data_IF_927951960822
#
_entry.id   IF_927951960822
#
_cell.length_a   1.000
_cell.length_b   1.000
_cell.length_c   1.000
_cell.angle_alpha   90.00
_cell.angle_beta   90.00
_cell.angle_gamma   90.00
#
_symmetry.space_group_name_H-M   'P 1'
#
loop_
_entity.id
_entity.type
_entity.pdbx_description
1 polymer ?
#
# COMPACT_ATOMS: atom_id res chain seq x y z
N UNK A 1 19.48 -13.96 -28.25
CA UNK A 1 18.39 -13.54 -27.03
C UNK A 1 19.09 -12.98 -26.01
N UNK A 2 18.52 -11.68 -24.95
CA UNK A 2 19.03 -11.98 -23.82
C UNK A 2 18.52 -13.00 -22.83
N UNK A 3 19.46 -13.49 -22.25
CA UNK A 3 19.38 -14.46 -21.12
C UNK A 3 18.26 -14.14 -20.35
N UNK A 4 17.22 -15.42 -20.20
CA UNK A 4 15.88 -15.00 -18.80
C UNK A 4 16.60 -15.05 -17.72
N UNK A 5 15.42 -14.13 -17.10
CA UNK A 5 16.06 -13.63 -15.74
C UNK A 5 16.01 -14.38 -14.67
N UNK A 6 15.58 -15.30 -15.22
CA UNK A 6 15.19 -16.65 -14.36
C UNK A 6 16.55 -17.61 -14.39
N UNK A 7 17.47 -17.34 -15.36
CA UNK A 7 18.78 -18.27 -15.67
C UNK A 7 19.79 -17.08 -15.13
N UNK A 8 19.95 -15.77 -14.39
CA UNK A 8 20.77 -14.87 -14.59
C UNK A 8 21.42 -15.00 -13.00
N UNK A 9 22.69 -14.65 -12.51
CA UNK A 9 22.86 -14.81 -10.93
C UNK A 9 22.05 -13.58 -9.97
N UNK A 10 21.71 -14.51 -9.30
CA UNK A 10 20.35 -13.59 -8.27
C UNK A 10 21.30 -12.08 -8.14
N UNK A 11 22.40 -11.75 -7.73
CA UNK A 11 23.03 -10.49 -7.02
C UNK A 11 22.73 -9.22 -8.78
N UNK A 12 23.43 -10.11 -9.61
CA UNK A 12 22.80 -9.43 -11.20
C UNK A 12 21.63 -9.00 -11.65
N UNK A 13 20.69 -9.77 -11.45
CA UNK A 13 19.39 -9.94 -11.77
C UNK A 13 18.34 -8.83 -10.56
N UNK A 14 18.69 -8.64 -9.45
CA UNK A 14 18.19 -7.74 -8.59
C UNK A 14 18.81 -6.32 -8.73
N UNK A 15 20.30 -6.39 -9.03
CA UNK A 15 20.98 -4.65 -9.48
C UNK A 15 20.19 -4.54 -10.62
N UNK A 16 20.05 -5.28 -11.43
CA UNK A 16 19.39 -4.96 -12.97
C UNK A 16 18.16 -4.04 -12.79
N UNK A 17 17.00 -5.07 -11.88
CA UNK A 17 15.68 -4.74 -11.49
C UNK A 17 15.78 -3.58 -10.86
N UNK A 18 16.48 -3.48 -9.35
CA UNK A 18 16.54 -1.81 -9.07
C UNK A 18 17.18 -0.60 -10.19
N UNK A 19 17.81 -0.99 -10.72
CA UNK A 19 17.89 0.44 -11.92
C UNK A 19 16.73 0.80 -12.70
N UNK A 20 15.98 -0.79 -13.18
CA UNK A 20 14.97 -0.32 -14.04
C UNK A 20 13.70 0.18 -13.06
N UNK A 21 13.62 0.17 -11.76
CA UNK A 21 12.15 0.54 -11.03
C UNK A 21 13.12 2.48 -10.41
N UNK A 22 14.68 2.22 -10.29
CA UNK A 22 14.99 3.59 -9.98
C UNK A 22 15.30 4.79 -11.47
N UNK A 23 15.22 4.10 -13.01
CA UNK A 23 14.82 4.75 -13.74
C UNK A 23 13.13 5.33 -14.78
N UNK A 24 12.45 4.50 -13.64
CA UNK A 24 11.01 4.66 -13.66
C UNK A 24 10.88 5.22 -12.91
N UNK A 25 11.33 5.16 -11.59
CA UNK A 25 10.97 6.90 -10.84
C UNK A 25 11.57 8.06 -11.14
N UNK A 26 12.54 8.53 -11.53
CA UNK A 26 13.20 9.20 -12.65
C UNK A 26 11.96 9.69 -13.16
N UNK A 27 12.08 9.02 -14.10
CA UNK A 27 10.87 9.40 -15.36
C UNK A 27 9.70 9.99 -14.51
N UNK A 28 9.15 9.40 -13.69
CA UNK A 28 7.76 10.10 -13.01
C UNK A 28 8.43 11.33 -12.38
N UNK A 29 9.44 10.76 -11.71
CA UNK A 29 9.74 12.54 -10.37
C UNK A 29 9.94 13.78 -11.70
N UNK A 30 10.50 13.56 -12.90
CA UNK A 30 10.81 14.31 -13.88
C UNK A 30 9.38 15.27 -14.49
N UNK A 31 8.32 14.71 -14.27
CA UNK A 31 6.66 14.97 -14.60
C UNK A 31 6.32 15.74 -12.84
N UNK A 32 6.53 15.72 -11.91
CA UNK A 32 6.43 15.90 -11.17
C UNK A 32 6.02 17.40 -10.43
N UNK A 33 6.99 18.33 -11.49
CA UNK A 33 6.88 19.56 -11.71
C UNK A 33 5.30 20.26 -12.55
N UNK A 34 4.84 18.72 -13.09
CA UNK A 34 3.67 19.44 -14.26
C UNK A 34 2.46 19.34 -13.43
N UNK A 35 1.61 20.21 -13.02
CA UNK A 35 0.15 20.14 -12.03
C UNK A 35 -0.79 19.50 -13.11
N UNK A 36 -0.46 19.78 -14.35
CA UNK A 36 -1.68 18.87 -15.22
C UNK A 36 -1.37 17.32 -15.14
N UNK A 37 -0.28 16.82 -14.83
CA UNK A 37 0.17 15.38 -15.04
C UNK A 37 -0.62 14.94 -13.35
N UNK A 38 -1.70 14.29 -13.38
CA UNK A 38 -2.39 13.77 -12.38
C UNK A 38 -1.68 12.27 -11.84
N UNK A 39 -1.30 11.81 -12.66
CA UNK A 39 -0.34 10.38 -12.87
C UNK A 39 1.10 10.44 -12.29
N UNK A 40 1.62 11.43 -12.75
CA UNK A 40 3.18 11.30 -12.46
C UNK A 40 3.51 10.86 -10.52
N UNK A 41 2.86 11.46 -9.50
CA UNK A 41 3.07 10.69 -8.45
C UNK A 41 2.87 9.35 -7.83
N UNK A 42 1.57 8.74 -8.81
CA UNK A 42 1.44 7.58 -8.44
C UNK A 42 2.40 7.09 -9.16
N UNK A 43 2.29 6.88 -10.22
CA UNK A 43 4.12 6.21 -10.90
C UNK A 43 5.02 6.28 -10.37
N UNK A 44 5.33 7.38 -9.65
CA UNK A 44 6.81 7.37 -8.61
C UNK A 44 6.34 6.59 -7.29
N UNK A 45 5.01 6.86 -7.24
CA UNK A 45 5.03 6.26 -5.50
C UNK A 45 5.16 4.41 -6.12
N UNK A 46 4.80 4.05 -6.77
CA UNK A 46 4.68 2.76 -7.74
C UNK A 46 6.00 2.10 -7.93
N UNK A 47 6.92 3.40 -8.70
CA UNK A 47 8.45 2.79 -8.71
C UNK A 47 8.91 3.00 -7.90
N UNK A 48 8.86 3.48 -6.61
CA UNK A 48 9.59 3.65 -5.10
C UNK A 48 9.31 2.23 -4.64
N UNK A 49 8.22 2.23 -4.44
CA UNK A 49 7.68 0.95 -4.12
C UNK A 49 8.22 -0.66 -4.45
N UNK A 50 7.81 -0.57 -5.64
CA UNK A 50 8.63 -1.46 -6.50
C UNK A 50 10.27 -2.43 -5.83
N UNK A 51 10.80 -0.45 -6.17
CA UNK A 51 12.62 -0.80 -6.00
C UNK A 51 12.32 -1.05 -4.09
N UNK A 52 11.95 -0.80 -3.22
CA UNK A 52 11.98 -1.04 -2.12
C UNK A 52 11.53 -2.63 -1.71
N UNK A 53 10.16 -2.99 -2.43
CA UNK A 53 10.48 -4.67 -2.38
C UNK A 53 10.71 -5.08 -2.74
N UNK A 54 12.07 -5.14 -3.89
CA UNK A 54 12.56 -5.91 -4.50
C UNK A 54 13.86 -6.03 -3.41
N UNK A 55 14.51 -4.45 -2.80
CA UNK A 55 15.35 -4.83 -2.24
C UNK A 55 15.13 -5.39 -0.61
N UNK A 56 14.04 -5.27 -0.23
CA UNK A 56 13.38 -6.23 1.17
C UNK A 56 13.76 -7.56 0.71
N UNK A 57 12.79 -7.93 -0.40
CA UNK A 57 12.83 -9.83 -0.92
C UNK A 57 13.98 -10.61 -0.88
N UNK A 58 14.86 -9.52 -1.64
CA UNK A 58 16.12 -10.38 -2.02
C UNK A 58 16.89 -9.43 -1.43
N UNK A 59 16.94 -8.99 0.17
CA UNK A 59 17.91 -8.37 1.18
C UNK A 59 19.08 -9.38 1.19
N UNK A 60 18.92 -10.97 0.98
CA UNK A 60 20.71 -11.55 1.37
C UNK A 60 21.46 -11.24 0.08
N UNK A 61 21.11 -10.57 -0.91
CA UNK A 61 21.96 -10.28 -2.50
C UNK A 61 21.91 -9.15 -1.99
N UNK A 62 21.03 -8.10 -2.30
CA UNK A 62 20.69 -6.63 -1.94
C UNK A 62 21.96 -6.06 -1.12
N UNK A 63 22.44 -7.12 0.39
CA UNK A 63 23.23 -6.47 1.08
C UNK A 63 24.87 -6.71 0.56
N UNK A 64 25.20 -7.59 -0.24
CA UNK A 64 26.09 -7.63 -1.00
C UNK A 64 26.82 -6.22 -1.38
N UNK A 65 26.43 -5.44 -2.04
CA UNK A 65 26.45 -4.55 -2.94
C UNK A 65 25.97 -3.02 -2.29
N UNK A 66 24.56 -3.13 -1.23
CA UNK A 66 23.72 -1.69 -1.12
C UNK A 66 24.12 -1.81 0.10
N UNK A 67 24.20 -0.34 1.07
CA UNK A 67 24.67 -0.44 2.20
C UNK A 67 23.34 -0.32 2.92
N UNK A 68 23.28 -0.52 4.35
CA UNK A 68 21.64 -0.63 5.04
C UNK A 68 21.33 0.56 5.14
N UNK A 69 21.93 1.89 5.08
CA UNK A 69 21.91 3.37 5.13
C UNK A 69 21.01 3.65 3.89
N UNK A 70 21.82 3.21 2.25
CA UNK A 70 21.02 3.26 1.52
C UNK A 70 19.48 2.59 1.25
N UNK A 71 19.58 1.17 1.83
CA UNK A 71 17.88 0.85 1.97
C UNK A 71 17.11 1.16 2.65
N UNK A 72 17.55 1.76 3.87
CA UNK A 72 16.56 3.12 4.78
C UNK A 72 15.95 3.79 3.92
N UNK A 73 17.10 4.25 3.06
CA UNK A 73 16.73 5.65 2.56
C UNK A 73 15.43 5.34 1.44
N UNK A 74 15.86 4.02 0.83
CA UNK A 74 14.66 3.72 0.11
C UNK A 74 13.38 3.43 0.63
N UNK A 75 13.28 2.88 1.72
CA UNK A 75 12.20 2.72 2.60
C UNK A 75 11.58 4.45 2.80
N UNK A 76 12.72 5.07 3.18
CA UNK A 76 11.83 6.25 3.82
C UNK A 76 11.31 7.09 2.54
N UNK A 77 11.88 6.98 1.43
CA UNK A 77 11.37 7.87 0.13
C UNK A 77 10.15 7.00 -0.14
N UNK A 78 10.11 5.85 -0.16
CA UNK A 78 8.38 5.20 -0.13
C UNK A 78 7.18 5.67 0.84
N UNK A 79 7.71 5.68 2.32
CA UNK A 79 6.98 5.93 2.91
C UNK A 79 6.73 7.40 2.84
N UNK A 80 7.15 8.35 2.53
CA UNK A 80 6.93 9.58 2.76
C UNK A 80 6.19 10.06 1.48
N UNK A 81 5.84 9.43 0.36
CA UNK A 81 4.73 9.44 -0.57
C UNK A 81 3.71 8.15 0.04
N UNK A 82 3.62 7.39 0.98
CA UNK A 82 2.41 6.40 1.73
C UNK A 82 1.28 7.34 1.90
N UNK A 83 1.71 8.62 2.42
CA UNK A 83 0.76 9.13 3.56
C UNK A 83 -0.40 9.82 2.43
N UNK A 84 -0.05 10.75 1.52
CA UNK A 84 -0.92 10.88 0.15
C UNK A 84 -1.84 9.67 -0.16
N UNK A 85 -1.67 8.47 -0.24
CA UNK A 85 -1.92 7.60 -0.68
C UNK A 85 -3.05 7.42 0.42
N UNK A 86 -3.30 7.27 1.21
CA UNK A 86 -3.96 6.67 2.37
C UNK A 86 -5.00 7.43 2.26
N UNK A 87 -4.49 8.90 2.76
CA UNK A 87 -5.56 9.84 2.58
C UNK A 87 -6.59 9.95 0.82
N UNK A 88 -6.08 9.69 0.00
CA UNK A 88 -6.97 8.78 -1.40
C UNK A 88 -7.90 8.29 -0.78
N UNK A 89 -7.65 6.81 -0.58
CA UNK A 89 -7.74 6.33 -0.56
C UNK A 89 -9.29 5.97 0.56
N UNK A 90 -9.24 6.82 1.74
CA UNK A 90 -10.53 7.51 2.83
C UNK A 90 -11.34 8.39 1.96
N UNK A 91 -10.62 9.37 1.08
CA UNK A 91 -11.75 10.51 0.33
C UNK A 91 -12.07 9.92 -0.48
N UNK A 92 -11.19 8.91 -1.22
CA UNK A 92 -12.42 8.04 -2.22
C UNK A 92 -13.62 7.29 -1.70
N UNK A 93 -13.42 6.67 -0.33
CA UNK A 93 -14.23 5.89 0.25
C UNK A 93 -15.44 6.86 0.55
N UNK A 94 -15.31 7.67 0.88
CA UNK A 94 -15.90 8.70 1.81
C UNK A 94 -17.13 9.47 1.09
N UNK A 95 -16.66 9.82 -0.05
CA UNK A 95 -17.21 9.82 -1.46
C UNK A 95 -18.68 8.83 -2.12
N UNK A 96 -17.99 7.87 -1.89
CA UNK A 96 -18.77 6.43 -1.76
C UNK A 96 -20.27 6.50 -1.08
N UNK A 97 -19.74 7.99 -0.21
CA UNK A 97 -21.18 7.62 0.74
C UNK A 97 -22.08 8.59 1.08
N UNK A 98 -21.29 9.54 -0.11
CA UNK A 98 -22.37 10.64 -0.07
C UNK A 98 -23.58 11.18 -0.47
N UNK A 99 -24.30 9.81 -1.22
CA UNK A 99 -25.67 9.49 -1.73
C UNK A 99 -26.65 8.88 -0.95
N UNK A 100 -25.79 8.31 0.53
CA UNK A 100 -26.87 7.92 1.34
C UNK A 100 -26.70 8.55 2.68
N UNK A 101 -26.04 10.11 2.82
CA UNK A 101 -26.02 10.94 3.71
C UNK A 101 -27.30 11.18 4.09
N UNK A 102 -28.16 11.60 5.26
CA UNK A 102 -29.19 12.26 5.48
C UNK A 102 -28.82 13.92 5.85
N UNK A 103 -29.79 14.54 5.98
CA UNK A 103 -29.58 16.22 5.87
C UNK A 103 -29.19 16.62 7.78
N UNK A 104 -29.43 15.44 8.62
CA UNK A 104 -28.86 15.96 9.98
C UNK A 104 -27.62 15.33 9.82
N UNK A 105 -26.96 14.25 9.10
CA UNK A 105 -25.70 13.97 8.77
C UNK A 105 -24.45 14.79 8.23
N UNK A 106 -25.26 15.40 7.15
CA UNK A 106 -24.64 16.09 6.49
C UNK A 106 -23.18 17.15 7.11
N UNK A 107 -23.15 17.81 8.33
CA UNK A 107 -22.24 18.43 8.62
C UNK A 107 -21.08 17.64 9.19
N UNK A 108 -21.25 16.69 9.70
CA UNK A 108 -20.15 15.47 10.15
C UNK A 108 -19.61 15.03 8.64
N UNK A 109 -20.25 14.61 7.57
CA UNK A 109 -19.94 14.36 6.30
C UNK A 109 -19.10 15.38 5.77
N UNK A 110 -19.57 16.58 5.40
CA UNK A 110 -18.72 17.74 5.04
C UNK A 110 -17.70 18.20 5.95
N UNK A 111 -17.49 17.82 7.15
CA UNK A 111 -16.07 18.47 8.27
C UNK A 111 -15.17 17.57 8.20
N UNK A 112 -15.69 16.01 8.05
CA UNK A 112 -14.64 15.37 7.57
C UNK A 112 -13.67 14.81 6.42
N UNK A 113 -14.63 15.64 4.95
CA UNK A 113 -14.40 15.42 3.86
C UNK A 113 -13.42 16.72 3.94
N UNK A 114 -13.48 18.04 4.50
CA UNK A 114 -13.21 19.19 4.36
C UNK A 114 -11.52 19.19 4.85
N UNK A 115 -11.35 18.29 6.15
CA UNK A 115 -10.29 17.63 6.85
C UNK A 115 -9.28 16.84 5.71
N UNK A 116 -10.47 15.47 5.11
CA UNK A 116 -9.08 14.80 4.11
C UNK A 116 -8.92 15.70 3.10
N UNK A 117 -9.56 16.35 2.49
CA UNK A 117 -9.61 17.32 1.07
C UNK A 117 -8.36 18.81 1.77
N UNK A 118 -7.71 19.05 2.59
CA UNK A 118 -6.77 20.10 3.48
C UNK A 118 -5.69 19.57 3.54
N UNK A 119 -5.88 17.41 4.35
CA UNK A 119 -4.65 16.96 4.58
C UNK A 119 -3.91 16.59 3.38
N UNK A 120 -4.86 16.28 2.44
CA UNK A 120 -4.41 15.74 0.75
C UNK A 120 -3.59 17.11 0.38
N UNK A 121 -4.33 18.28 0.52
CA UNK A 121 -3.45 19.07 -0.56
C UNK A 121 -2.72 19.54 0.39
N UNK A 122 -2.51 19.50 1.69
CA UNK A 122 -0.83 19.74 2.24
C UNK A 122 0.35 18.30 1.60
N UNK A 123 -0.61 17.40 1.98
CA UNK A 123 0.39 16.12 1.64
C UNK A 123 1.49 16.09 -0.03
N UNK A 124 0.46 16.58 -0.82
CA UNK A 124 1.00 17.01 -2.39
C UNK A 124 1.73 18.12 -1.94
N UNK A 125 1.76 18.98 -1.29
CA UNK A 125 2.54 20.17 -1.33
C UNK A 125 3.87 20.04 -0.99
N UNK A 126 4.26 18.99 0.51
CA UNK A 126 5.18 18.37 1.09
C UNK A 126 5.88 17.36 -0.29
N UNK A 127 5.75 16.64 -0.80
CA UNK A 127 5.62 15.68 -1.47
C UNK A 127 6.52 16.28 -2.46
N UNK A 128 5.90 17.34 -3.77
CA UNK A 128 6.13 17.89 -4.37
C UNK A 128 7.54 19.18 -3.87
N UNK A 129 7.69 19.63 -3.27
CA UNK A 129 9.20 20.27 -2.49
C UNK A 129 9.59 19.68 -2.04
N UNK A 130 9.82 18.72 -1.08
CA UNK A 130 10.76 17.82 -0.58
C UNK A 130 11.14 16.44 -1.18
N UNK A 131 10.27 15.87 -2.22
CA UNK A 131 11.14 14.72 -2.77
C UNK A 131 11.72 14.74 -3.84
N UNK A 132 11.55 15.41 -4.73
CA UNK A 132 12.57 15.43 -6.07
C UNK A 132 13.80 15.91 -6.00
N UNK A 133 14.53 16.91 -4.23
CA UNK A 133 15.80 16.88 -4.22
C UNK A 133 16.55 15.49 -3.72
N UNK A 134 15.57 15.31 -2.67
CA UNK A 134 15.61 13.86 -1.85
C UNK A 134 15.51 12.42 -2.74
N UNK A 135 14.88 12.80 -3.70
CA UNK A 135 15.29 11.45 -4.19
C UNK A 135 16.24 11.35 -5.48
N UNK A 136 16.78 12.90 -5.67
CA UNK A 136 18.05 12.93 -6.50
C UNK A 136 19.62 12.64 -6.12
N UNK A 137 19.52 12.86 -4.76
CA UNK A 137 20.30 12.28 -3.98
C UNK A 137 20.66 10.97 -3.74
N UNK A 138 19.34 10.33 -3.25
CA UNK A 138 19.34 8.88 -3.38
C UNK A 138 19.92 8.15 -4.36
N UNK A 139 19.15 8.85 -5.70
CA UNK A 139 19.55 8.39 -7.05
C UNK A 139 21.20 8.45 -7.79
N UNK A 140 21.59 9.29 -6.92
CA UNK A 140 22.81 9.45 -7.22
C UNK A 140 23.91 8.39 -6.68
N UNK A 141 23.81 8.32 -5.34
CA UNK A 141 24.38 7.33 -4.46
C UNK A 141 23.95 5.81 -4.75
N UNK A 142 22.58 5.42 -5.17
CA UNK A 142 22.16 4.02 -5.96
C UNK A 142 22.91 3.87 -7.32
N UNK A 143 23.49 4.84 -8.08
CA UNK A 143 23.90 4.35 -9.47
C UNK A 143 25.59 4.46 -9.38
N UNK A 144 26.31 4.87 -8.61
CA UNK A 144 27.60 4.71 -7.56
C UNK A 144 28.05 3.59 -7.27
N UNK A 145 26.26 2.74 -7.25
CA UNK A 145 26.43 1.17 -6.20
C UNK A 145 26.00 0.10 -7.31
N UNK A 146 24.83 0.81 -8.22
CA UNK A 146 24.73 0.02 -9.44
C UNK A 146 25.70 -0.32 -10.62
N UNK A 147 26.57 0.63 -10.58
CA UNK A 147 27.93 0.37 -11.74
C UNK A 147 28.62 -0.22 -11.22
N UNK A 148 28.80 -0.75 -10.01
CA UNK A 148 30.05 -1.81 -9.79
C UNK A 148 30.11 -3.18 -10.72
N UNK A 149 31.30 -3.36 -11.35
CA UNK A 149 31.16 -4.46 -12.17
C UNK A 149 31.47 -5.63 -10.75
N UNK A 150 31.22 -6.84 -10.75
CA UNK A 150 31.29 -7.86 -9.80
C UNK A 150 30.85 -8.96 -9.96
N UNK A 151 32.09 -9.89 -10.23
CA UNK A 151 31.90 -11.74 -10.32
C UNK A 151 30.56 -11.98 -9.85
N UNK A 152 29.55 -12.78 -10.02
CA UNK A 152 28.30 -12.88 -9.15
C UNK A 152 28.31 -14.42 -9.70
N UNK A 153 28.90 -15.15 -8.24
CA UNK A 153 29.36 -16.52 -8.25
C UNK A 153 27.43 -16.84 -7.42
N UNK A 154 26.56 -15.91 -7.61
CA UNK A 154 25.00 -16.23 -6.54
C UNK A 154 24.82 -17.07 -7.34
N UNK A 155 23.79 -18.15 -6.84
CA UNK A 155 22.90 -19.17 -7.33
C UNK A 155 21.89 -18.40 -8.46
N UNK A 156 21.41 -19.05 -9.56
CA UNK A 156 20.38 -18.08 -10.37
C UNK A 156 18.94 -17.66 -9.74
N UNK A 157 18.72 -16.42 -10.26
CA UNK A 157 17.69 -15.61 -9.69
C UNK A 157 16.13 -16.42 -9.46
N UNK A 158 16.31 -17.56 -10.45
CA UNK A 158 14.82 -18.07 -10.55
C UNK A 158 15.06 -18.99 -9.43
N UNK A 159 15.97 -20.00 -9.49
CA UNK A 159 16.10 -21.18 -7.99
C UNK A 159 15.50 -20.12 -6.94
N UNK A 160 16.91 -18.91 -6.68
CA UNK A 160 16.58 -18.60 -5.43
C UNK A 160 14.97 -17.59 -4.89
N UNK A 161 14.35 -17.54 -5.90
CA UNK A 161 12.75 -16.74 -6.21
C UNK A 161 12.12 -17.86 -5.56
N UNK A 162 11.94 -19.34 -6.65
CA UNK A 162 11.39 -20.93 -6.33
C UNK A 162 11.66 -20.42 -4.87
N UNK A 163 12.79 -20.61 -4.01
CA UNK A 163 12.70 -20.93 -2.39
C UNK A 163 11.92 -20.01 -1.79
N UNK A 164 12.08 -18.84 -2.01
CA UNK A 164 11.66 -17.48 -1.36
C UNK A 164 10.13 -17.66 -1.46
N UNK A 165 9.54 -18.00 -2.48
CA UNK A 165 8.24 -18.18 -3.13
C UNK A 165 7.65 -19.12 -2.14
N UNK A 166 8.34 -20.68 -1.81
CA UNK A 166 7.75 -21.72 -1.31
C UNK A 166 7.43 -20.92 0.62
N UNK A 167 8.94 -20.68 0.80
CA UNK A 167 8.63 -19.96 2.38
C UNK A 167 7.48 -19.05 2.29
N UNK A 168 7.24 -17.68 1.64
CA UNK A 168 6.39 -17.16 1.76
C UNK A 168 5.00 -17.73 1.71
N UNK A 169 4.73 -18.53 0.67
CA UNK A 169 3.34 -19.71 0.48
C UNK A 169 3.18 -20.11 1.82
N UNK A 170 4.13 -20.68 2.44
CA UNK A 170 3.55 -21.16 3.43
C UNK A 170 3.48 -19.76 4.38
N UNK A 171 4.06 -18.87 4.90
CA UNK A 171 3.58 -18.32 5.70
C UNK A 171 2.10 -17.66 5.54
N UNK A 172 2.07 -17.51 4.30
CA UNK A 172 0.27 -17.06 3.65
C UNK A 172 -0.85 -18.14 4.39
N UNK A 173 -0.16 -18.90 4.23
CA UNK A 173 -1.47 -20.35 4.02
C UNK A 173 -1.39 -20.01 5.55
N UNK A 174 -0.39 -20.30 6.13
CA UNK A 174 -0.52 -20.33 7.74
C UNK A 174 -1.96 -19.01 8.34
N UNK A 175 -1.76 -18.04 7.93
CA UNK A 175 -2.43 -16.33 8.20
C UNK A 175 -3.72 -16.83 7.78
N UNK A 176 -4.16 -17.41 6.54
CA UNK A 176 -5.16 -17.48 6.24
C UNK A 176 -5.92 -18.56 6.80
N UNK A 177 -5.16 -19.22 7.38
CA UNK A 177 -6.17 -20.82 8.06
C UNK A 177 -6.28 -20.61 9.21
N UNK A 178 -5.73 -18.96 10.08
CA UNK A 178 -6.15 -18.57 11.01
C UNK A 178 -7.31 -18.11 10.50
N UNK A 179 -7.39 -16.69 9.80
CA UNK A 179 -8.07 -16.25 9.61
C UNK A 179 -9.51 -17.28 9.40
N UNK A 180 -9.66 -18.22 8.82
CA UNK A 180 -10.53 -19.29 8.25
C UNK A 180 -11.08 -19.60 9.74
N UNK A 181 -10.35 -19.92 11.03
CA UNK A 181 -10.73 -20.25 11.93
C UNK A 181 -11.13 -18.86 12.81
N UNK A 182 -11.26 -17.97 12.49
CA UNK A 182 -12.34 -16.64 13.43
C UNK A 182 -11.30 -16.26 13.85
N UNK A 183 -9.70 -16.19 13.44
CA UNK A 183 -8.93 -14.91 14.07
C UNK A 183 -9.21 -14.28 12.84
N UNK A 184 -9.79 -12.49 13.28
CA UNK A 184 -9.70 -11.49 12.26
C UNK A 184 -8.91 -10.55 12.45
N UNK A 185 -8.29 -9.89 12.64
CA UNK A 185 -7.70 -8.38 12.27
C UNK A 185 -6.47 -8.88 12.41
N UNK A 186 -5.30 -8.63 12.92
CA UNK A 186 -4.54 -8.95 13.19
C UNK A 186 -3.63 -10.01 12.37
N UNK A 187 -4.33 -11.71 11.80
CA UNK A 187 -4.08 -12.57 10.95
C UNK A 187 -4.55 -11.75 9.61
N UNK A 188 -5.46 -11.08 9.30
CA UNK A 188 -5.85 -10.29 8.01
C UNK A 188 -4.71 -9.40 7.09
N UNK A 189 -3.85 -8.28 8.33
CA UNK A 189 -2.92 -7.75 8.19
C UNK A 189 -1.73 -8.72 7.98
N UNK A 190 -1.43 -9.47 8.71
CA UNK A 190 -0.32 -11.02 8.55
C UNK A 190 -0.64 -11.47 7.14
N UNK A 191 -1.78 -11.79 6.83
CA UNK A 191 -1.71 -12.44 5.18
C UNK A 191 -1.70 -11.70 4.21
N UNK A 192 -2.49 -10.14 4.37
CA UNK A 192 -2.12 -9.04 3.26
C UNK A 192 -0.34 -9.29 3.71
N UNK A 193 0.09 -8.43 4.85
CA UNK A 193 1.74 -8.84 4.39
C UNK A 193 2.39 -9.59 3.47
N UNK A 194 2.18 -11.20 3.82
CA UNK A 194 2.62 -11.83 3.43
C UNK A 194 2.51 -12.36 1.37
N UNK A 195 1.33 -12.21 1.06
CA UNK A 195 0.58 -11.83 -0.15
C UNK A 195 1.33 -10.52 -0.36
N UNK A 196 1.66 -9.36 -0.12
CA UNK A 196 2.56 -8.61 -0.76
C UNK A 196 3.97 -9.05 -0.99
N UNK A 197 4.47 -9.39 -0.70
CA UNK A 197 5.90 -10.67 -0.17
C UNK A 197 5.90 -11.62 -1.43
N UNK A 198 4.75 -12.32 -1.71
CA UNK A 198 4.11 -13.22 -2.74
C UNK A 198 4.30 -12.39 -3.96
N UNK A 199 3.94 -11.19 -4.00
CA UNK A 199 3.26 -10.57 -5.32
C UNK A 199 4.78 -9.77 -5.64
N UNK A 200 5.83 -9.08 -4.90
CA UNK A 200 7.23 -8.62 -5.36
C UNK A 200 8.20 -9.91 -5.40
N UNK A 201 7.57 -11.08 -5.40
CA UNK A 201 8.62 -12.11 -5.60
C UNK A 201 7.89 -12.85 -7.19
N UNK A 202 6.76 -12.41 -7.40
CA UNK A 202 6.28 -13.19 -8.70
C UNK A 202 6.33 -12.01 -9.86
N UNK A 203 6.18 -10.73 -9.37
CA UNK A 203 6.31 -9.90 -10.43
C UNK A 203 7.22 -9.47 -11.83
N UNK A 204 8.31 -9.98 -10.85
CA UNK A 204 9.68 -9.27 -12.00
C UNK A 204 9.63 -11.18 -12.72
N UNK A 205 9.07 -11.77 -12.80
CA UNK A 205 9.50 -13.63 -13.24
C UNK A 205 8.02 -13.76 -13.96
N UNK A 206 6.75 -13.20 -13.61
CA UNK A 206 5.91 -13.59 -14.34
C UNK A 206 5.73 -13.62 -15.65
N UNK A 207 6.76 -13.21 -16.13
CA UNK A 207 6.62 -12.91 -17.81
C UNK A 207 7.29 -14.28 -18.40
N UNK A 208 8.07 -15.02 -17.44
CA UNK A 208 9.33 -16.29 -18.51
C UNK A 208 7.95 -17.39 -17.43
N UNK A 209 6.67 -17.17 -16.56
CA UNK A 209 6.02 -18.43 -16.58
C UNK A 209 4.86 -18.60 -17.21
N UNK A 210 4.77 -19.68 -17.07
CA UNK A 210 3.28 -20.21 -17.95
C UNK A 210 2.30 -20.16 -17.10
N UNK A 211 1.08 -19.28 -17.36
CA UNK A 211 0.10 -18.64 -16.18
C UNK A 211 0.45 -17.76 -15.14
N UNK A 212 1.66 -17.23 -15.64
CA UNK A 212 2.22 -16.78 -14.56
C UNK A 212 1.55 -14.94 -14.53
N UNK A 213 1.18 -14.50 -15.36
CA UNK A 213 0.13 -13.26 -15.56
C UNK A 213 -1.30 -13.39 -14.77
N UNK A 214 -1.90 -14.85 -15.08
CA UNK A 214 -2.94 -15.00 -13.94
C UNK A 214 -2.70 -15.06 -12.59
N UNK A 215 -1.60 -15.84 -11.95
CA UNK A 215 -1.27 -15.97 -11.06
C UNK A 215 -1.18 -14.57 -10.08
N UNK A 216 -0.54 -13.77 -11.02
CA UNK A 216 -0.41 -12.57 -10.09
C UNK A 216 -2.05 -11.56 -10.38
N UNK A 217 -3.15 -12.10 -11.44
CA UNK A 217 -4.32 -11.64 -11.42
C UNK A 217 -4.87 -12.38 -10.34
N UNK A 218 -4.59 -13.14 -9.81
CA UNK A 218 -5.31 -14.22 -8.69
C UNK A 218 -5.16 -13.79 -7.30
N UNK A 219 -3.93 -13.41 -7.28
CA UNK A 219 -3.45 -12.92 -6.07
C UNK A 219 -3.52 -11.47 -5.70
N UNK A 220 -3.74 -10.66 -6.83
CA UNK A 220 -4.58 -9.21 -6.38
C UNK A 220 -5.49 -9.29 -5.96
N UNK A 221 -6.78 -10.17 -6.73
CA UNK A 221 -8.34 -10.08 -5.92
C UNK A 221 -8.10 -10.34 -4.68
N UNK A 222 -7.20 -11.38 -4.06
CA UNK A 222 -7.39 -11.85 -2.89
C UNK A 222 -6.46 -10.66 -2.12
N UNK A 223 -5.80 -10.00 -2.49
CA UNK A 223 -4.94 -8.87 -1.96
C UNK A 223 -5.67 -7.10 -1.59
N UNK A 224 -6.41 -7.50 -2.85
CA UNK A 224 -7.37 -6.00 -2.87
C UNK A 224 -8.58 -6.33 -1.61
N UNK A 225 -9.22 -8.08 -1.41
CA UNK A 225 -9.86 -7.71 -0.70
C UNK A 225 -9.75 -7.65 0.97
N UNK A 226 -8.27 -8.64 1.00
CA UNK A 226 -7.54 -7.63 2.23
C UNK A 226 -6.97 -6.45 2.64
N UNK A 227 -7.02 -5.78 1.39
CA UNK A 227 -6.07 -4.23 1.36
C UNK A 227 -7.45 -3.47 2.05
N UNK A 228 -8.75 -3.48 1.31
CA UNK A 228 -9.84 -3.01 1.59
C UNK A 228 -10.55 -3.02 3.14
N UNK A 229 -9.93 -4.13 3.56
CA UNK A 229 -10.70 -4.27 5.14
C UNK A 229 -9.37 -3.64 5.71
N UNK A 230 -7.95 -3.74 5.75
CA UNK A 230 -7.17 -2.81 6.55
C UNK A 230 -7.32 -1.89 6.06
N UNK A 231 -7.29 -1.02 5.27
CA UNK A 231 -8.13 0.83 4.62
C UNK A 231 -9.17 0.86 5.24
N UNK A 232 -10.14 0.24 5.82
CA UNK A 232 -11.13 0.41 7.03
C UNK A 232 -11.33 1.02 7.86
N UNK A 233 -10.39 -0.07 8.24
CA UNK A 233 -9.49 -0.16 9.40
C UNK A 233 -9.32 0.72 10.33
N UNK A 234 -7.83 1.41 9.22
CA UNK A 234 -7.31 2.23 8.93
C UNK A 234 -8.10 4.06 9.66
N UNK A 235 -8.83 3.95 8.63
CA UNK A 235 -9.96 4.97 8.36
C UNK A 235 -10.87 4.90 9.67
N UNK A 236 -11.47 3.90 10.41
CA UNK A 236 -11.89 3.96 11.41
C UNK A 236 -11.30 4.53 12.65
N UNK A 237 -10.50 3.74 13.04
CA UNK A 237 -8.94 4.52 14.00
C UNK A 237 -9.20 6.30 13.48
N UNK A 238 -8.84 6.66 12.38
CA UNK A 238 -8.63 7.99 12.18
C UNK A 238 -9.76 8.50 12.42
N UNK A 239 -10.93 8.17 12.03
CA UNK A 239 -12.17 8.99 12.35
C UNK A 239 -12.52 8.97 13.84
N UNK A 240 -11.86 8.00 14.28
CA UNK A 240 -12.34 7.80 16.18
C UNK A 240 -11.39 8.70 17.26
N UNK A 241 -10.23 8.95 16.08
CA UNK A 241 -9.37 10.51 16.41
C UNK A 241 -9.80 11.77 16.19
N UNK A 242 -10.23 11.58 14.83
CA UNK A 242 -10.91 13.03 14.22
C UNK A 242 -12.00 13.65 14.88
N UNK A 243 -13.36 12.63 15.50
CA UNK A 243 -13.81 12.85 16.30
C UNK A 243 -13.92 13.31 17.94
N UNK A 244 -12.89 12.89 18.65
CA UNK A 244 -12.44 13.36 19.12
C UNK A 244 -12.02 15.21 19.28
N UNK A 245 -11.11 15.26 18.52
CA UNK A 245 -10.73 16.34 18.18
C UNK A 245 -11.85 17.60 17.73
N UNK A 246 -12.26 17.11 16.88
CA UNK A 246 -13.52 17.80 16.43
C UNK A 246 -14.74 18.08 17.54
N UNK A 247 -14.82 17.40 18.49
CA UNK A 247 -15.50 17.66 20.11
C UNK A 247 -14.78 18.44 20.94
N UNK A 248 -13.95 18.61 21.12
CA UNK A 248 -13.13 18.81 21.97
C UNK A 248 -13.47 21.14 21.08
N UNK A 249 -12.55 21.23 19.86
CA UNK A 249 -12.83 21.98 19.38
C UNK A 249 -14.47 23.01 19.50
N UNK A 250 -15.12 22.37 19.18
CA UNK A 250 -16.64 22.49 19.17
C UNK A 250 -16.94 22.91 20.31
N UNK A 251 -16.51 22.08 21.99
CA UNK A 251 -17.02 22.32 22.99
C UNK A 251 -16.02 24.03 23.08
N UNK A 252 -15.15 24.29 23.16
CA UNK A 252 -14.31 25.08 23.63
C UNK A 252 -15.11 26.49 21.96
N UNK A 253 -15.52 26.65 21.17
CA UNK A 253 -15.88 27.46 20.67
C UNK A 253 -17.94 27.65 21.11
N UNK A 254 -18.03 26.45 21.80
CA UNK A 254 -19.07 26.78 22.41
C UNK A 254 -19.37 27.69 23.43
N UNK A 255 -18.29 27.14 24.42
CA UNK A 255 -17.80 27.79 25.32
C UNK A 255 -17.66 29.66 25.36
N UNK A 256 -16.64 30.01 24.06
CA UNK A 256 -16.16 30.90 23.97
C UNK A 256 -17.81 32.02 23.61
N UNK A 257 -18.43 31.48 22.47
CA UNK A 257 -19.58 31.87 21.86
C UNK A 257 -20.30 32.02 23.12
N UNK A 258 -20.29 31.30 24.55
CA UNK A 258 -21.29 31.35 25.53
C UNK A 258 -21.57 32.54 26.12
N UNK A 259 -19.75 32.79 26.22
CA UNK A 259 -19.09 33.35 27.57
C UNK A 259 -18.99 35.22 26.73
N UNK A 260 -18.95 35.34 24.91
CA UNK A 260 -18.53 36.77 24.40
C UNK A 260 -20.67 36.98 24.17
N UNK A 261 -21.52 36.01 23.87
CA UNK A 261 -22.77 36.57 23.43
C UNK A 261 -24.05 36.22 24.30
N UNK A 262 -24.91 37.08 24.16
CA UNK A 262 -26.42 36.32 24.68
C UNK A 262 -27.35 35.29 24.10
N UNK A 263 -27.81 35.16 25.20
CA UNK A 263 -28.68 33.04 24.69
C UNK A 263 -29.55 33.21 23.64
N UNK A 264 -29.86 34.39 23.27
CA UNK A 264 -30.30 34.34 21.49
C UNK A 264 -29.75 34.99 20.30
N UNK A 265 -28.25 35.16 20.59
CA UNK A 265 -27.50 35.13 19.81
C UNK A 265 -27.60 34.43 18.38
N UNK A 266 -27.98 34.76 16.76
CA UNK A 266 -27.81 34.38 15.63
C UNK A 266 -26.63 32.98 15.97
N UNK A 267 -25.47 33.82 16.19
CA UNK A 267 -24.64 33.24 15.60
C UNK A 267 -24.12 31.52 16.98
N UNK A 268 -24.66 31.77 18.07
CA UNK A 268 -24.73 30.92 19.14
C UNK A 268 -25.98 29.36 18.55
N UNK A 269 -27.30 30.20 18.08
CA UNK A 269 -28.19 29.34 17.91
C UNK A 269 -27.54 28.38 16.05
N UNK A 270 -26.78 28.95 15.40
CA UNK A 270 -26.75 28.26 13.95
C UNK A 270 -25.00 27.39 14.81
N UNK A 271 -24.37 27.82 15.58
CA UNK A 271 -23.15 26.77 16.00
C UNK A 271 -24.30 25.43 16.81
N UNK A 272 -25.22 25.87 17.10
CA UNK A 272 -25.78 24.51 18.09
C UNK A 272 -26.12 24.11 17.10
N UNK A 273 -27.04 24.52 15.48
CA UNK A 273 -27.30 23.48 14.35
C UNK A 273 -26.23 22.89 13.65
N UNK A 274 -24.99 23.32 13.79
CA UNK A 274 -24.36 22.52 13.14
C UNK A 274 -23.45 21.40 14.30
N UNK A 275 -23.74 19.92 14.06
CA UNK A 275 -23.42 19.00 15.02
C UNK A 275 -22.91 18.00 13.91
N UNK A 276 -21.96 17.45 14.40
CA UNK A 276 -20.76 16.92 13.63
C UNK A 276 -21.10 15.69 14.11
N UNK A 277 -21.64 15.38 14.87
CA UNK A 277 -21.36 14.18 15.75
C UNK A 277 -22.83 13.30 14.96
N UNK A 278 -23.38 13.33 14.66
CA UNK A 278 -24.88 12.78 13.89
C UNK A 278 -24.02 11.80 12.63
N UNK A 279 -23.06 12.77 11.84
CA UNK A 279 -22.50 12.35 10.57
C UNK A 279 -21.37 11.75 11.29
N UNK A 280 -20.71 12.05 11.84
CA UNK A 280 -19.74 11.14 12.30
C UNK A 280 -19.90 9.94 12.48
N UNK A 281 -20.71 9.13 13.60
CA UNK A 281 -21.37 8.16 14.08
C UNK A 281 -21.91 7.00 13.03
N UNK A 282 -22.69 8.28 11.75
CA UNK A 282 -22.94 7.72 10.62
C UNK A 282 -21.76 6.81 9.95
N UNK A 283 -20.89 7.51 9.93
CA UNK A 283 -19.76 7.02 9.06
C UNK A 283 -19.26 5.88 9.84
N UNK A 284 -18.76 6.11 11.08
CA UNK A 284 -18.10 5.12 11.65
C UNK A 284 -19.03 3.99 11.52
N UNK A 285 -20.56 4.06 11.91
CA UNK A 285 -21.79 2.84 11.31
C UNK A 285 -21.42 2.05 10.01
N UNK A 286 -21.33 3.28 9.26
CA UNK A 286 -20.98 2.66 7.76
C UNK A 286 -19.79 1.83 7.23
N UNK A 287 -18.50 2.32 8.54
CA UNK A 287 -17.23 1.73 8.14
C UNK A 287 -17.65 -0.15 9.03
N UNK A 288 -18.17 0.16 10.09
CA UNK A 288 -18.41 -1.50 11.04
C UNK A 288 -18.82 -2.22 10.14
N UNK A 289 -20.30 -1.70 9.15
CA UNK A 289 -20.98 -2.40 8.71
C UNK A 289 -20.03 -3.13 7.10
N UNK A 290 -19.51 -1.66 6.80
CA UNK A 290 -18.46 -2.50 5.45
C UNK A 290 -17.50 -3.27 5.79
N UNK A 291 -17.13 -3.34 6.87
CA UNK A 291 -15.59 -4.05 7.86
C UNK A 291 -15.98 -5.16 7.54
N UNK A 292 -17.50 -6.01 8.48
CA UNK A 292 -18.13 -6.72 8.57
C UNK A 292 -18.49 -7.75 7.50
N UNK A 293 -19.22 -7.05 6.60
CA UNK A 293 -19.64 -7.21 5.41
C UNK A 293 -18.44 -7.80 4.05
N UNK A 294 -17.14 -7.45 4.40
CA UNK A 294 -15.80 -7.55 3.67
C UNK A 294 -15.10 -9.09 4.88
N UNK A 295 -15.04 -9.11 5.60
CA UNK A 295 -14.46 -10.38 6.36
C UNK A 295 -15.64 -11.34 6.03
N UNK A 296 -16.81 -11.22 6.09
CA UNK A 296 -17.76 -12.48 5.80
C UNK A 296 -17.48 -13.14 4.19
N UNK A 297 -17.12 -12.13 3.22
CA UNK A 297 -16.81 -12.38 2.09
C UNK A 297 -15.39 -12.84 1.58
N UNK A 298 -14.20 -12.88 2.59
CA UNK A 298 -12.87 -13.18 2.86
C UNK A 298 -12.85 -14.37 3.33
N UNK A 299 -13.59 -15.01 4.50
CA UNK A 299 -14.03 -16.03 4.74
C UNK A 299 -14.83 -17.25 3.87
N UNK A 300 -15.71 -16.69 3.72
CA UNK A 300 -16.40 -17.59 2.38
C UNK A 300 -15.37 -18.03 1.20
N UNK A 301 -14.69 -16.94 0.73
CA UNK A 301 -13.68 -16.88 -0.64
C UNK A 301 -12.71 -18.61 0.33
N UNK A 302 -12.46 -18.52 1.51
CA UNK A 302 -11.13 -19.21 1.88
C UNK A 302 -11.85 -20.58 2.35
N UNK A 303 -13.60 -20.73 2.57
CA UNK A 303 -14.03 -21.88 2.34
C UNK A 303 -14.00 -22.54 1.71
N UNK A 304 -14.18 -21.85 0.00
CA UNK A 304 -14.50 -22.28 -1.63
C UNK A 304 -13.19 -23.15 -1.71
N UNK A 305 -12.33 -23.21 -1.06
CA UNK A 305 -10.48 -23.76 -1.56
C UNK A 305 -10.39 -22.96 -2.83
N UNK A 306 -10.39 -21.60 -2.33
CA UNK A 306 -9.86 -20.76 -3.74
C UNK A 306 -8.49 -20.35 -3.13
N UNK A 307 -7.97 -20.04 -2.27
CA UNK A 307 -6.78 -20.09 -1.65
C UNK A 307 -5.96 -21.66 -1.79
N UNK A 308 -6.47 -22.34 -1.81
CA UNK A 308 -5.85 -23.55 -1.89
C UNK A 308 -5.40 -24.22 -2.77
N UNK A 309 -6.12 -23.62 -4.45
CA UNK A 309 -6.26 -23.64 -5.40
C UNK A 309 -5.34 -22.62 -5.96
N UNK A 310 -4.79 -21.27 -5.31
CA UNK A 310 -3.87 -20.51 -5.61
C UNK A 310 -2.77 -20.66 -5.10
N UNK A 311 -2.32 -21.46 -4.10
CA UNK A 311 -1.11 -21.70 -3.69
C UNK A 311 -0.89 -23.42 -4.45
N UNK A 312 -1.42 -24.23 -4.51
CA UNK A 312 -1.01 -24.97 -6.10
C UNK A 312 -0.82 -24.25 -6.88
N UNK A 313 -1.60 -23.17 -7.61
CA UNK A 313 -0.82 -22.57 -8.60
C UNK A 313 0.93 -21.75 -8.37
N UNK A 314 0.96 -21.94 -7.24
CA UNK A 314 1.89 -20.78 -6.95
C UNK A 314 3.35 -22.08 -6.83
N UNK A 315 3.16 -23.21 -6.42
CA UNK A 315 3.80 -24.38 -6.15
C UNK A 315 4.19 -24.81 -7.14
N UNK A 316 3.26 -24.65 -8.57
CA UNK A 316 3.63 -25.19 -9.70
C UNK A 316 4.80 -24.07 -10.85
N UNK A 317 4.65 -22.69 -10.00
CA UNK A 317 5.35 -21.39 -10.66
C UNK A 317 6.91 -21.42 -10.42
N UNK A 318 7.07 -22.17 -8.38
CA UNK A 318 8.02 -22.35 -8.36
C UNK A 318 8.78 -23.21 -8.73
N UNK A 319 8.47 -24.53 -8.79
CA UNK A 319 8.83 -25.53 -9.80
C UNK A 319 9.28 -25.15 -11.42
N UNK A 320 8.58 -24.89 -11.99
CA UNK A 320 8.69 -24.05 -13.64
C UNK A 320 10.01 -22.92 -13.46
N UNK A 321 10.38 -22.37 -12.07
CA UNK A 321 11.39 -21.15 -11.85
C UNK A 321 12.58 -21.82 -11.44
N UNK A 322 12.46 -23.26 -10.91
CA UNK A 322 13.93 -23.70 -10.65
C UNK A 322 14.50 -24.60 -12.11
N UNK A 323 13.46 -25.37 -12.88
CA UNK A 323 13.73 -25.47 -14.46
C UNK A 323 14.41 -24.35 -15.25
N UNK A 324 13.49 -23.23 -15.45
CA UNK A 324 13.72 -21.95 -16.08
C UNK A 324 15.50 -21.64 -15.15
N UNK A 325 16.15 -21.52 -14.15
CA UNK A 325 17.35 -21.26 -13.84
C UNK A 325 18.54 -22.58 -14.52
N UNK A 326 17.82 -23.46 -14.97
CA UNK A 326 19.00 -24.22 -15.02
C UNK A 326 18.89 -24.90 -16.95
N UNK A 327 19.13 -24.15 -17.53
CA UNK A 327 18.36 -24.10 -18.91
C UNK A 327 19.06 -25.70 -19.43
N UNK A 328 20.30 -25.93 -19.40
CA UNK A 328 21.03 -26.93 -20.00
C UNK A 328 20.53 -27.91 -19.03
N UNK A 329 19.86 -28.36 -17.96
CA UNK A 329 19.69 -29.45 -17.56
C UNK A 329 18.42 -30.36 -17.37
#
# INVERSE_FOLDING_TARGET
>A
MKQPLAAQPASRAVRHLARTYLDQAQAACDRLDDPADTEALHDFRVALRRLRSLLKAHKGYAKQWLSKKLRQRAKDLASSTGLARDTEVQLAWLMTQQERIKSHQRPGFLWMKERLQDRLGDEYADIRQATPSAFKRFRKRMNERLDLDKDDDAPPFGRVTALRLTEAAEDFRAHLDQVKMGAAQEEVHQARIAGKRLRYLLEPVAKELEGGKDLIKELKEMQDLMGEIHDIQVFAEELAQASEEAGAERMRRMVELSLARGQDDPDLQAARRTDERAGLMSLARQLHDRQEHLMSRLTAKLEDGEAERFLAHLAQAAEQLDVLAYPEG
#
